data_IF_063440809825
#
_entry.id   IF_063440809825
#
_cell.length_a   1.000
_cell.length_b   1.000
_cell.length_c   1.000
_cell.angle_alpha   90.00
_cell.angle_beta   90.00
_cell.angle_gamma   90.00
#
_symmetry.space_group_name_H-M   'P 1'
#
loop_
_entity.id
_entity.type
_entity.pdbx_description
1 polymer ?
#
# COMPACT_ATOMS: atom_id res chain seq x y z
N UNK A 1 -27.00 5.55 5.07
CA UNK A 1 -25.65 6.66 4.68
C UNK A 1 -25.88 6.51 2.88
N UNK A 2 -25.77 7.74 2.00
CA UNK A 2 -25.43 7.83 0.63
C UNK A 2 -24.17 8.08 0.06
N UNK A 3 -23.00 7.01 -0.11
CA UNK A 3 -22.16 7.11 -0.65
C UNK A 3 -21.71 8.37 -1.41
N UNK A 4 -22.54 7.99 -2.45
CA UNK A 4 -22.24 9.29 -3.60
C UNK A 4 -22.75 10.49 -3.55
N UNK A 5 -23.82 10.91 -2.52
CA UNK A 5 -24.14 12.40 -2.15
C UNK A 5 -23.91 12.91 -1.01
N UNK A 6 -23.53 12.47 -0.01
CA UNK A 6 -22.67 12.90 1.35
C UNK A 6 -21.50 13.31 1.40
N UNK A 7 -21.05 14.39 1.89
CA UNK A 7 -20.40 15.31 1.65
C UNK A 7 -19.23 15.38 2.53
N UNK A 8 -19.32 14.73 3.62
CA UNK A 8 -18.87 14.68 4.58
C UNK A 8 -19.00 13.64 5.11
N UNK A 9 -18.15 12.39 5.20
CA UNK A 9 -18.51 11.01 6.11
C UNK A 9 -16.76 10.60 6.32
N UNK A 10 -16.68 10.13 7.43
CA UNK A 10 -15.73 9.70 7.74
C UNK A 10 -15.33 8.68 7.03
N UNK A 11 -13.61 8.66 6.53
CA UNK A 11 -13.11 7.43 5.54
C UNK A 11 -11.55 7.38 6.35
N UNK A 12 -11.48 6.13 6.49
CA UNK A 12 -10.82 4.86 6.87
C UNK A 12 -9.98 4.72 6.15
N UNK A 13 -8.41 4.87 6.52
CA UNK A 13 -7.02 4.12 6.00
C UNK A 13 -6.57 3.50 6.29
N UNK A 14 -6.81 2.02 6.35
CA UNK A 14 -5.69 0.91 6.67
C UNK A 14 -4.56 0.89 5.88
N UNK A 15 -3.33 0.89 7.14
CA UNK A 15 -1.90 0.25 6.57
C UNK A 15 -1.54 -1.16 7.54
N UNK A 16 -0.41 -1.06 6.82
CA UNK A 16 0.18 -2.12 7.77
C UNK A 16 0.78 -1.50 9.39
N UNK A 17 0.82 -2.74 10.18
CA UNK A 17 1.54 -1.70 11.70
C UNK A 17 2.72 -1.14 11.36
N UNK A 18 2.85 -0.16 11.98
CA UNK A 18 3.86 1.11 12.26
C UNK A 18 4.18 1.53 10.92
N UNK A 19 2.81 1.28 9.89
CA UNK A 19 3.13 2.12 8.71
C UNK A 19 2.08 3.75 8.56
N UNK A 20 1.38 3.86 9.89
CA UNK A 20 0.49 4.79 9.57
C UNK A 20 0.87 6.34 9.93
N UNK A 21 2.16 6.43 10.28
CA UNK A 21 2.79 7.89 10.01
C UNK A 21 3.34 8.03 8.17
N UNK A 22 3.47 7.15 7.67
CA UNK A 22 3.79 7.35 6.76
C UNK A 22 2.52 7.81 5.71
N UNK A 23 1.64 7.05 5.81
CA UNK A 23 0.33 7.30 5.16
C UNK A 23 -0.29 8.27 5.76
N UNK A 24 0.08 9.25 7.34
CA UNK A 24 -0.21 10.17 7.56
C UNK A 24 0.26 11.71 6.58
N UNK A 25 1.46 10.96 6.49
CA UNK A 25 2.43 12.36 5.71
C UNK A 25 2.21 12.17 4.65
N UNK A 26 1.03 10.89 3.13
CA UNK A 26 0.71 11.46 2.30
C UNK A 26 -0.81 11.61 2.03
N UNK A 27 -1.61 11.50 3.39
CA UNK A 27 -2.52 12.17 3.22
C UNK A 27 -2.15 14.06 3.48
N UNK A 28 -1.68 14.33 4.26
CA UNK A 28 -1.20 15.63 4.32
C UNK A 28 -0.74 16.44 3.25
N UNK A 29 0.08 15.66 2.57
CA UNK A 29 0.26 16.04 0.98
C UNK A 29 -0.41 16.15 0.22
N UNK A 30 -1.58 15.37 0.24
CA UNK A 30 -3.03 15.56 -0.58
C UNK A 30 -3.61 16.76 0.15
N UNK A 31 -3.33 17.20 1.58
CA UNK A 31 -3.96 18.41 1.77
C UNK A 31 -5.12 18.05 2.80
N UNK A 32 -5.47 16.62 3.42
CA UNK A 32 -6.28 16.17 3.83
C UNK A 32 -5.78 16.90 5.36
N UNK A 33 -7.08 16.47 6.09
CA UNK A 33 -6.53 17.00 7.82
C UNK A 33 -6.69 15.56 8.57
N UNK A 34 -5.88 14.63 8.86
CA UNK A 34 -5.96 13.84 9.58
C UNK A 34 -7.03 13.85 10.93
N UNK A 35 -8.28 12.88 11.28
CA UNK A 35 -8.87 13.34 12.32
C UNK A 35 -8.78 12.98 13.34
N UNK A 36 -7.96 11.59 13.39
CA UNK A 36 -7.82 9.86 13.89
C UNK A 36 -6.35 9.25 13.48
N UNK A 37 -5.12 8.95 14.28
CA UNK A 37 -4.05 8.26 13.76
C UNK A 37 -3.83 7.07 14.90
N UNK A 38 -4.21 6.00 14.13
CA UNK A 38 -3.31 5.02 15.38
C UNK A 38 -2.40 4.15 14.74
N UNK A 39 -1.80 3.15 15.59
CA UNK A 39 -0.52 2.18 14.59
C UNK A 39 -1.02 2.05 13.58
N UNK A 40 -2.35 1.75 12.99
CA UNK A 40 -2.48 1.26 11.76
C UNK A 40 -3.66 1.33 10.65
N UNK A 41 -4.36 2.48 11.26
CA UNK A 41 -5.19 3.61 10.62
C UNK A 41 -4.76 5.06 10.66
N UNK A 42 -4.88 5.81 9.71
CA UNK A 42 -5.30 7.00 9.57
C UNK A 42 -7.05 6.99 9.30
N UNK A 43 -7.77 8.13 10.26
CA UNK A 43 -9.08 9.20 9.84
C UNK A 43 -8.52 10.10 8.83
N UNK A 44 -9.56 10.28 7.89
CA UNK A 44 -9.93 11.61 7.37
C UNK A 44 -11.51 11.90 7.25
N UNK A 45 -12.16 13.55 6.96
CA UNK A 45 -13.31 13.31 6.68
C UNK A 45 -13.37 14.04 5.26
N UNK A 46 -14.53 13.36 4.24
CA UNK A 46 -14.23 13.44 2.76
C UNK A 46 -15.42 13.13 2.22
N UNK A 47 -15.63 13.54 0.84
CA UNK A 47 -16.76 12.87 -0.04
C UNK A 47 -16.32 12.02 -0.87
N UNK A 48 -17.05 11.47 -2.03
CA UNK A 48 -16.39 10.32 -3.05
C UNK A 48 -15.48 10.18 -4.14
N UNK A 49 -15.64 11.84 -3.93
CA UNK A 49 -14.01 12.32 -4.50
C UNK A 49 -12.95 12.07 -4.30
N UNK A 50 -12.72 12.45 -2.75
CA UNK A 50 -11.89 12.30 -1.80
C UNK A 50 -11.68 11.09 -1.74
N UNK A 51 -12.09 10.11 -1.20
CA UNK A 51 -12.58 8.39 -1.30
C UNK A 51 -11.86 7.81 -2.68
N UNK A 52 -12.00 8.54 -3.99
CA UNK A 52 -11.42 7.74 -5.27
C UNK A 52 -10.34 8.51 -5.34
N UNK A 53 -10.04 9.60 -4.91
CA UNK A 53 -8.41 10.05 -5.19
C UNK A 53 -7.48 9.04 -4.10
N UNK A 54 -8.53 8.85 -2.55
CA UNK A 54 -6.87 8.08 -1.46
C UNK A 54 -6.99 6.51 -2.16
N UNK A 55 -7.87 6.56 -3.07
CA UNK A 55 -7.34 4.81 -3.40
C UNK A 55 -6.49 4.84 -4.16
N UNK A 56 -6.74 5.91 -4.94
CA UNK A 56 -5.56 5.95 -6.66
C UNK A 56 -4.37 6.28 -6.34
N UNK A 57 -3.97 7.65 -5.15
CA UNK A 57 -2.70 8.33 -4.97
C UNK A 57 -2.25 7.34 -3.83
N UNK A 58 -2.46 6.90 -2.81
CA UNK A 58 -1.80 6.19 -1.31
C UNK A 58 -1.13 5.43 -1.84
N UNK A 59 0.15 5.09 -1.50
CA UNK A 59 1.03 4.36 -1.82
C UNK A 59 1.48 3.46 -0.79
N UNK A 60 1.31 4.03 0.62
CA UNK A 60 1.82 3.08 2.08
C UNK A 60 0.05 2.96 2.87
N UNK A 61 -0.94 2.58 1.78
CA UNK A 61 -1.83 2.44 2.52
C UNK A 61 -2.58 0.83 2.21
N UNK A 62 -3.66 0.26 2.68
CA UNK A 62 -3.50 -0.96 2.66
C UNK A 62 -4.90 -1.38 2.18
N UNK A 63 -6.63 -0.33 2.54
CA UNK A 63 -7.43 -0.11 1.97
C UNK A 63 -8.08 1.27 2.64
N UNK A 64 -8.90 1.72 1.76
CA UNK A 64 -9.60 3.11 1.79
C UNK A 64 -11.22 2.24 2.41
N UNK A 65 -12.09 2.15 3.27
CA UNK A 65 -13.31 1.96 3.92
C UNK A 65 -13.95 3.14 4.43
N UNK A 66 -15.01 3.01 3.77
CA UNK A 66 -16.31 3.44 4.55
C UNK A 66 -16.87 2.87 5.58
N UNK A 67 -17.09 3.62 6.88
CA UNK A 67 -18.07 2.89 8.03
C UNK A 67 -19.76 3.17 7.55
N UNK A 68 -20.29 1.97 7.69
CA UNK A 68 -21.31 1.53 7.42
C UNK A 68 -22.19 1.90 8.83
N UNK A 69 -21.64 0.78 9.81
CA UNK A 69 -22.50 0.49 11.05
C UNK A 69 -21.37 0.29 11.98
N UNK A 70 -21.09 1.22 12.73
CA UNK A 70 -20.21 0.88 14.43
C UNK A 70 -21.36 0.38 15.36
N UNK A 71 -21.16 -1.22 16.31
CA UNK A 71 -22.08 -2.05 17.02
C UNK A 71 -21.77 -2.80 18.03
N UNK A 72 -22.32 -2.82 19.07
CA UNK A 72 -22.07 -3.74 20.35
C UNK A 72 -22.39 -5.28 19.66
N UNK A 73 -21.36 -5.77 19.58
CA UNK A 73 -21.62 -7.21 19.11
C UNK A 73 -21.02 -8.44 20.43
N UNK A 74 -21.40 -9.23 20.73
CA UNK A 74 -20.57 -10.30 21.46
C UNK A 74 -20.87 -11.67 21.44
N UNK A 75 -21.78 -11.77 20.36
CA UNK A 75 -21.81 -12.98 19.56
C UNK A 75 -21.98 -13.07 18.07
N UNK A 76 -21.73 -13.96 17.46
CA UNK A 76 -22.02 -14.11 16.09
C UNK A 76 -23.67 -13.80 15.54
N UNK A 77 -24.40 -14.06 16.04
CA UNK A 77 -26.09 -13.48 16.23
C UNK A 77 -26.47 -12.00 15.93
N UNK A 78 -25.61 -11.52 16.81
CA UNK A 78 -25.29 -10.16 17.41
C UNK A 78 -24.84 -9.44 15.78
N UNK A 79 -23.72 -10.05 15.27
CA UNK A 79 -23.13 -9.29 14.00
C UNK A 79 -24.27 -9.74 12.98
N UNK A 80 -24.76 -11.46 12.64
CA UNK A 80 -26.08 -11.17 11.83
C UNK A 80 -26.82 -10.19 12.32
N UNK A 81 -27.79 -10.11 12.93
CA UNK A 81 -28.58 -8.73 12.84
C UNK A 81 -27.94 -7.42 12.92
N UNK A 82 -26.92 -7.26 13.14
CA UNK A 82 -26.19 -5.97 13.09
C UNK A 82 -26.32 -5.83 11.34
N UNK A 83 -25.58 -6.58 10.88
CA UNK A 83 -25.40 -6.48 9.02
C UNK A 83 -26.71 -6.70 8.50
N UNK A 84 -28.09 -7.01 9.02
CA UNK A 84 -29.07 -7.46 8.59
C UNK A 84 -29.99 -6.17 8.61
N UNK A 85 -29.67 -5.11 9.42
CA UNK A 85 -30.11 -3.73 9.72
C UNK A 85 -29.53 -3.13 8.47
N UNK A 86 -28.43 -3.27 7.83
CA UNK A 86 -28.03 -2.05 7.00
C UNK A 86 -28.68 -2.64 5.56
N UNK A 87 -29.41 -1.14 4.87
CA UNK A 87 -29.68 -0.82 3.57
C UNK A 87 -28.61 -1.54 2.33
N UNK A 88 -28.43 -2.11 2.89
CA UNK A 88 -27.79 -2.91 1.51
C UNK A 88 -28.48 -2.79 -0.09
N UNK A 89 -29.59 -2.79 -0.09
CA UNK A 89 -30.42 -2.67 -1.40
C UNK A 89 -30.54 -1.42 -1.93
N UNK A 90 -29.06 -0.70 -1.43
CA UNK A 90 -28.86 1.04 -1.46
C UNK A 90 -27.66 0.59 -2.03
N UNK A 91 -26.61 -0.35 -1.78
CA UNK A 91 -25.39 -0.71 -2.00
C UNK A 91 -25.45 -1.16 -2.92
N UNK A 92 -25.34 -2.44 -3.01
CA UNK A 92 -25.31 -3.63 -4.29
C UNK A 92 -26.82 -3.69 -5.04
N UNK A 93 -26.22 -3.97 -6.30
CA UNK A 93 -26.90 -4.47 -7.13
C UNK A 93 -27.52 -6.07 -7.10
N UNK A 94 -29.11 -6.06 -7.64
CA UNK A 94 -30.03 -7.36 -7.02
C UNK A 94 -28.95 -8.42 -7.79
N UNK A 95 -28.49 -7.90 -8.62
CA UNK A 95 -27.94 -8.99 -9.73
C UNK A 95 -26.45 -9.00 -9.82
N UNK A 96 -25.50 -8.18 -8.87
CA UNK A 96 -24.23 -8.41 -9.16
C UNK A 96 -23.34 -8.71 -8.07
N UNK A 97 -22.26 -8.82 -7.88
CA UNK A 97 -21.44 -9.90 -7.16
C UNK A 97 -20.41 -8.82 -5.62
N UNK A 98 -20.70 -9.16 -4.33
CA UNK A 98 -19.80 -9.20 -3.30
C UNK A 98 -19.02 -10.17 -2.84
N UNK A 99 -18.01 -9.26 -2.27
CA UNK A 99 -17.39 -10.38 -0.95
C UNK A 99 -17.07 -9.43 0.01
N UNK A 100 -16.74 -10.74 1.16
CA UNK A 100 -17.10 -10.38 2.52
C UNK A 100 -15.80 -11.07 2.89
N UNK A 101 -14.67 -9.64 3.70
CA UNK A 101 -13.67 -9.88 4.71
C UNK A 101 -13.75 -9.59 5.89
N UNK A 102 -13.10 -10.42 6.98
CA UNK A 102 -13.31 -9.98 8.17
C UNK A 102 -11.78 -10.17 9.01
N UNK A 103 -11.74 -9.34 10.07
CA UNK A 103 -10.35 -9.44 10.63
C UNK A 103 -11.35 -9.22 12.40
N UNK A 104 -10.65 -10.46 13.09
CA UNK A 104 -11.81 -11.10 14.11
C UNK A 104 -10.71 -10.59 15.23
N UNK A 105 -10.68 -10.19 16.19
CA UNK A 105 -10.30 -10.46 17.94
C UNK A 105 -11.65 -10.36 19.12
N UNK A 106 -12.13 -11.24 18.84
CA UNK A 106 -13.38 -11.90 19.94
C UNK A 106 -13.18 -13.18 20.68
N UNK A 107 -13.21 -13.19 21.90
CA UNK A 107 -13.25 -14.63 22.78
C UNK A 107 -13.97 -15.61 22.65
N UNK A 108 -15.65 -15.60 21.74
CA UNK A 108 -16.37 -16.13 21.72
C UNK A 108 -16.54 -16.85 20.00
N UNK A 109 -15.09 -16.22 19.03
CA UNK A 109 -14.95 -16.52 17.82
C UNK A 109 -14.04 -17.24 17.76
N UNK A 110 -14.12 -18.70 17.41
CA UNK A 110 -12.96 -19.59 17.45
C UNK A 110 -12.81 -20.09 16.11
N UNK A 111 -13.48 -19.47 15.48
CA UNK A 111 -12.73 -20.03 13.67
C UNK A 111 -13.21 -18.44 12.99
N UNK A 112 -12.04 -17.86 12.47
CA UNK A 112 -11.87 -16.32 12.00
C UNK A 112 -12.82 -16.83 10.71
N UNK A 113 -13.56 -17.54 9.88
CA UNK A 113 -13.90 -17.58 8.95
C UNK A 113 -15.52 -17.44 8.96
N UNK A 114 -16.16 -17.64 10.21
CA UNK A 114 -17.63 -17.95 10.73
C UNK A 114 -18.28 -16.00 10.63
N UNK A 115 -17.42 -14.81 10.87
CA UNK A 115 -18.08 -13.90 10.85
C UNK A 115 -18.19 -13.00 9.22
N UNK A 116 -17.28 -13.72 8.36
CA UNK A 116 -17.44 -12.94 6.68
C UNK A 116 -18.38 -14.14 6.43
N UNK A 117 -18.75 -15.90 7.08
CA UNK A 117 -19.96 -16.46 6.64
C UNK A 117 -20.88 -15.75 6.97
N UNK A 118 -21.46 -15.20 7.94
CA UNK A 118 -22.52 -14.70 8.48
C UNK A 118 -22.86 -13.63 8.02
N UNK A 119 -22.00 -12.33 7.58
CA UNK A 119 -22.23 -11.53 6.88
C UNK A 119 -22.44 -11.60 5.79
N UNK A 120 -22.03 -12.59 5.30
CA UNK A 120 -22.27 -12.66 4.05
C UNK A 120 -24.29 -13.31 3.57
N UNK A 121 -24.04 -13.96 4.42
CA UNK A 121 -25.98 -14.68 4.67
C UNK A 121 -26.95 -13.75 4.82
N UNK A 122 -26.23 -12.79 5.80
CA UNK A 122 -27.74 -11.81 6.60
C UNK A 122 -27.50 -10.69 5.08
N UNK A 123 -26.63 -10.37 4.22
CA UNK A 123 -26.53 -9.15 3.02
C UNK A 123 -27.74 -10.64 2.10
N UNK A 124 -27.10 -11.33 1.85
CA UNK A 124 -28.10 -12.33 1.06
C UNK A 124 -29.80 -12.37 1.76
N UNK A 125 -29.74 -12.25 2.82
CA UNK A 125 -31.56 -13.05 3.10
C UNK A 125 -31.96 -11.35 3.43
N UNK A 126 -31.40 -10.28 3.47
CA UNK A 126 -31.96 -8.67 3.25
C UNK A 126 -31.96 -8.71 1.92
N UNK A 127 -31.10 -8.98 0.82
CA UNK A 127 -31.45 -8.78 -0.58
C UNK A 127 -32.53 -9.30 -0.82
N UNK A 128 -32.70 -10.50 -0.54
CA UNK A 128 -34.10 -11.58 -0.75
C UNK A 128 -35.36 -11.12 -0.48
N UNK A 129 -35.54 -10.30 1.41
CA UNK A 129 -36.57 -9.77 1.20
C UNK A 129 -36.62 -8.64 0.45
N UNK A 130 -35.94 -7.81 0.26
CA UNK A 130 -35.80 -6.60 0.13
C UNK A 130 -36.37 -6.57 -1.59
N UNK A 131 -35.10 -7.20 -2.17
CA UNK A 131 -35.12 -7.24 -3.84
C UNK A 131 -35.92 -8.20 -4.85
N UNK A 132 -36.24 -9.26 -3.55
CA UNK A 132 -36.98 -10.66 -4.26
C UNK A 132 -35.69 -11.41 -4.54
N UNK A 133 -33.97 -10.90 -4.57
CA UNK A 133 -33.36 -11.25 -5.70
C UNK A 133 -31.88 -11.49 -4.65
N UNK A 134 -30.92 -12.05 -4.69
CA UNK A 134 -29.27 -11.78 -4.31
C UNK A 134 -28.56 -11.61 -5.09
N UNK A 135 -27.76 -10.72 -4.64
CA UNK A 135 -26.28 -10.55 -5.63
C UNK A 135 -25.56 -12.25 -5.12
N UNK A 136 -24.82 -12.56 -6.57
CA UNK A 136 -23.42 -13.44 -6.10
C UNK A 136 -22.57 -13.04 -5.26
N UNK A 137 -22.49 -14.09 -4.48
CA UNK A 137 -20.81 -14.17 -3.58
C UNK A 137 -19.88 -14.80 -3.62
N UNK A 138 -18.54 -14.95 -3.04
CA UNK A 138 -17.69 -15.63 -2.79
C UNK A 138 -16.39 -14.96 -3.03
N UNK A 139 -15.48 -15.96 -2.76
CA UNK A 139 -13.79 -15.56 -2.19
C UNK A 139 -13.06 -14.21 -3.49
N UNK A 140 -13.60 -14.23 -4.68
CA UNK A 140 -12.65 -13.55 -5.63
C UNK A 140 -13.18 -11.85 -5.23
N UNK A 141 -11.87 -11.33 -6.07
CA UNK A 141 -11.89 -9.77 -5.24
C UNK A 141 -12.22 -9.30 -6.64
N UNK A 142 -13.60 -9.85 -7.20
CA UNK A 142 -14.43 -8.88 -8.01
C UNK A 142 -16.02 -7.96 -7.72
N UNK A 143 -16.45 -7.34 -8.36
CA UNK A 143 -17.73 -6.92 -7.58
C UNK A 143 -17.49 -5.69 -5.99
N UNK A 144 -18.88 -5.82 -5.74
CA UNK A 144 -18.17 -4.91 -4.13
C UNK A 144 -17.97 -5.53 -3.26
N UNK A 145 -17.53 -4.77 -2.00
CA UNK A 145 -16.51 -5.09 -1.09
C UNK A 145 -17.57 -4.97 0.50
N UNK A 146 -17.19 -6.02 1.08
CA UNK A 146 -17.99 -5.98 2.43
C UNK A 146 -16.24 -6.28 3.76
N UNK A 147 -16.05 -4.86 4.02
CA UNK A 147 -14.65 -5.37 5.40
C UNK A 147 -15.55 -5.69 7.09
N UNK A 148 -15.57 -6.08 7.68
CA UNK A 148 -15.81 -6.69 9.01
C UNK A 148 -14.79 -6.32 10.00
N UNK A 149 -14.22 -5.34 11.07
CA UNK A 149 -13.40 -5.29 12.08
C UNK A 149 -13.96 -5.64 13.53
N UNK A 150 -13.86 -6.98 14.04
CA UNK A 150 -14.58 -7.20 15.04
C UNK A 150 -13.56 -6.97 16.22
N UNK A 151 -13.36 -6.68 17.39
CA UNK A 151 -12.48 -6.34 18.42
C UNK A 151 -13.58 -6.60 19.80
N UNK A 152 -13.36 -7.72 20.39
CA UNK A 152 -14.13 -7.62 21.49
C UNK A 152 -15.41 -7.68 21.17
N UNK A 153 -15.97 -6.88 21.92
CA UNK A 153 -17.59 -6.27 21.97
C UNK A 153 -18.08 -5.56 20.69
N UNK A 154 -16.98 -4.66 19.88
CA UNK A 154 -17.29 -3.94 19.40
C UNK A 154 -17.17 -4.77 17.81
N UNK A 155 -17.88 -3.97 16.85
CA UNK A 155 -17.78 -4.73 15.01
C UNK A 155 -18.26 -3.30 14.74
N UNK A 156 -17.36 -3.00 13.63
CA UNK A 156 -17.56 -2.28 12.86
C UNK A 156 -17.48 -2.60 11.24
N UNK A 157 -18.85 -2.61 10.67
CA UNK A 157 -18.95 -2.66 9.13
C UNK A 157 -19.18 -1.96 8.40
N UNK A 158 -17.99 -2.01 7.36
CA UNK A 158 -17.44 -1.18 6.30
C UNK A 158 -17.84 -1.67 4.70
N UNK A 159 -18.16 -0.68 4.07
CA UNK A 159 -18.24 -1.10 2.20
C UNK A 159 -16.09 -0.34 2.40
N UNK A 160 -15.60 -1.81 1.62
CA UNK A 160 -14.81 -2.00 0.75
C UNK A 160 -14.60 -1.29 -0.37
N UNK A 161 -13.80 0.14 -0.37
CA UNK A 161 -13.43 0.94 -1.42
C UNK A 161 -12.68 0.58 -2.48
N UNK A 162 -11.54 -0.13 -1.82
CA UNK A 162 -10.29 -0.62 -2.64
C UNK A 162 -11.01 -2.21 -3.14
N UNK A 163 -11.44 -3.14 -2.67
CA UNK A 163 -11.27 -4.31 -2.70
C UNK A 163 -10.32 -5.18 -2.85
N UNK A 164 -9.44 -5.35 -3.79
CA UNK A 164 -8.20 -5.96 -3.11
C UNK A 164 -7.04 -5.03 -2.71
N UNK A 165 -6.13 -5.24 -1.89
CA UNK A 165 -5.58 -4.76 -1.04
C UNK A 165 -4.63 -3.71 -2.09
N UNK A 166 -4.41 -2.16 -1.51
CA UNK A 166 -3.85 -1.08 -2.56
C UNK A 166 -2.11 -1.94 -2.63
N UNK A 167 -1.59 -2.35 -1.54
CA UNK A 167 -0.65 -2.97 -1.71
C UNK A 167 -0.19 -3.71 -2.93
N UNK A 168 -1.58 -4.39 -3.44
CA UNK A 168 -1.01 -5.32 -4.81
C UNK A 168 -1.55 -4.65 -5.59
N UNK A 169 -0.81 -3.58 -6.47
CA UNK A 169 -0.51 -2.77 -6.93
C UNK A 169 -0.85 -3.79 -8.83
N UNK A 170 -0.46 -4.73 -8.65
CA UNK A 170 -1.09 -5.36 -10.59
C UNK A 170 -0.19 -5.60 -11.18
N UNK A 171 1.45 -5.27 -11.00
CA UNK A 171 2.65 -5.24 -11.52
C UNK A 171 3.45 -6.66 -11.17
N UNK A 172 3.17 -7.51 -9.69
CA UNK A 172 3.81 -8.55 -9.38
C UNK A 172 3.36 -9.65 -10.43
N UNK A 173 3.79 -10.06 -11.47
CA UNK A 173 2.99 -10.99 -12.18
C UNK A 173 3.63 -12.47 -11.99
N UNK A 174 5.41 -12.49 -11.10
CA UNK A 174 6.56 -13.43 -10.74
C UNK A 174 6.62 -12.78 -9.20
N UNK A 175 6.23 -13.82 -8.04
CA UNK A 175 6.73 -13.48 -6.59
C UNK A 175 7.86 -13.85 -6.68
N UNK A 176 8.78 -13.41 -5.83
CA UNK A 176 10.29 -14.16 -5.48
C UNK A 176 10.21 -15.03 -4.33
N UNK A 177 11.08 -15.56 -3.59
CA UNK A 177 11.30 -16.25 -2.99
C UNK A 177 10.22 -15.46 -1.39
N UNK A 178 10.86 -14.19 -0.88
CA UNK A 178 10.37 -13.77 -0.04
C UNK A 178 9.78 -12.39 -0.46
N UNK A 179 9.06 -11.98 -1.45
CA UNK A 179 8.89 -10.88 -1.92
C UNK A 179 8.52 -9.69 -0.83
N UNK A 180 9.05 -8.50 -0.55
CA UNK A 180 8.89 -7.48 0.14
C UNK A 180 7.31 -6.87 -0.47
N UNK A 181 6.17 -6.21 0.81
CA UNK A 181 5.36 -5.82 0.02
C UNK A 181 5.06 -4.02 -0.55
N UNK A 182 4.48 -4.02 -1.67
CA UNK A 182 4.90 -2.82 -2.53
C UNK A 182 4.41 -1.29 -1.26
N UNK A 183 3.45 -1.74 -0.62
CA UNK A 183 3.58 -0.32 0.60
C UNK A 183 4.71 -0.52 1.56
N UNK A 184 5.11 -1.42 2.14
CA UNK A 184 6.71 -1.62 2.86
C UNK A 184 7.77 -0.98 1.87
N UNK A 185 7.88 -0.94 0.69
CA UNK A 185 9.01 -0.40 -0.16
C UNK A 185 8.77 0.47 0.00
N UNK A 186 7.64 1.23 -0.31
CA UNK A 186 7.37 2.33 -0.45
C UNK A 186 7.96 3.56 0.73
N UNK A 187 7.03 3.00 1.90
CA UNK A 187 7.51 3.65 3.49
C UNK A 187 8.46 3.30 3.56
N UNK A 188 9.71 2.83 3.15
CA UNK A 188 11.35 2.75 3.46
C UNK A 188 11.88 4.00 2.56
N UNK A 189 11.24 3.68 1.07
CA UNK A 189 11.77 4.90 0.16
C UNK A 189 11.75 6.23 0.90
N UNK A 190 10.22 6.51 1.46
CA UNK A 190 9.95 7.73 2.16
C UNK A 190 10.87 7.82 3.43
N UNK A 191 10.86 6.55 4.06
CA UNK A 191 11.99 6.97 5.31
C UNK A 191 13.16 7.74 4.91
N UNK A 192 13.78 6.95 4.25
CA UNK A 192 15.01 7.45 3.26
C UNK A 192 15.18 9.13 3.09
N UNK A 193 13.83 9.39 2.69
CA UNK A 193 13.78 11.01 2.38
C UNK A 193 14.40 11.07 0.91
N UNK A 194 14.08 10.31 0.63
CA UNK A 194 14.73 10.27 -1.22
C UNK A 194 14.36 11.67 -1.71
N UNK A 195 14.81 12.30 -2.59
CA UNK A 195 14.45 13.29 -3.21
C UNK A 195 13.98 13.47 -4.63
N UNK A 196 13.61 12.04 -5.35
CA UNK A 196 13.55 11.85 -6.08
C UNK A 196 13.85 12.24 -7.62
N UNK A 197 15.29 12.85 -7.51
CA UNK A 197 16.22 12.99 -8.52
C UNK A 197 17.35 12.88 -8.74
N UNK A 198 17.88 12.20 -7.53
CA UNK A 198 18.96 11.29 -7.19
C UNK A 198 19.24 10.11 -7.49
N UNK A 199 20.44 9.38 -7.49
CA UNK A 199 20.23 8.04 -7.78
C UNK A 199 20.15 7.15 -7.20
N UNK A 200 19.02 6.07 -7.25
CA UNK A 200 18.68 5.05 -6.60
C UNK A 200 18.93 3.36 -6.58
N UNK A 201 19.79 3.28 -5.96
CA UNK A 201 20.34 1.91 -5.91
C UNK A 201 19.83 1.02 -5.03
N UNK A 202 19.34 -0.35 -6.15
CA UNK A 202 18.78 -1.42 -5.24
C UNK A 202 19.42 -2.95 -5.61
N UNK A 203 20.32 -2.44 -5.08
CA UNK A 203 21.42 -4.11 -4.76
C UNK A 203 20.15 -5.14 -4.15
N UNK A 204 20.44 -6.67 -4.76
CA UNK A 204 19.62 -7.59 -3.94
C UNK A 204 18.56 -7.64 -4.28
N UNK A 205 18.06 -7.18 -5.48
CA UNK A 205 16.65 -6.54 -5.99
C UNK A 205 15.52 -7.68 -5.70
N UNK A 206 16.15 -8.47 -5.94
CA UNK A 206 15.36 -9.70 -5.92
C UNK A 206 14.07 -9.40 -6.76
N UNK A 207 12.52 -9.72 -6.65
CA UNK A 207 11.29 -9.35 -7.81
C UNK A 207 11.47 -7.83 -7.85
N UNK A 208 12.27 -7.05 -7.33
CA UNK A 208 12.48 -5.38 -8.17
C UNK A 208 11.58 -4.70 -7.47
N UNK A 209 10.83 -4.88 -6.24
CA UNK A 209 9.70 -3.77 -5.51
C UNK A 209 10.35 -2.83 -5.41
N UNK A 210 11.58 -2.59 -4.54
CA UNK A 210 12.08 -1.35 -4.38
C UNK A 210 12.57 -0.24 -5.50
N UNK A 211 13.09 -1.42 -6.24
CA UNK A 211 13.31 -0.42 -7.80
C UNK A 211 11.85 0.14 -8.33
N UNK A 212 11.41 -0.80 -8.29
CA UNK A 212 9.87 -0.32 -9.06
C UNK A 212 9.27 0.90 -8.80
N UNK A 213 8.95 1.05 -6.95
CA UNK A 213 8.43 1.62 -6.10
C UNK A 213 8.57 3.20 -6.46
N UNK A 214 10.35 3.30 -6.55
CA UNK A 214 11.09 4.02 -6.54
C UNK A 214 10.58 4.55 -8.31
N UNK A 215 11.27 4.03 -8.86
CA UNK A 215 10.62 4.52 -9.80
C UNK A 215 9.28 5.17 -10.56
N UNK A 216 8.19 4.18 -9.82
CA UNK A 216 6.71 4.91 -10.30
C UNK A 216 6.72 6.51 -8.99
N UNK A 217 7.46 6.23 -8.08
CA UNK A 217 7.72 7.64 -7.82
C UNK A 217 8.42 9.34 -7.64
N UNK A 218 9.54 8.43 -8.63
CA UNK A 218 10.33 9.60 -9.53
C UNK A 218 9.66 9.79 -10.61
N UNK A 219 8.59 9.24 -11.18
CA UNK A 219 7.36 9.57 -12.33
C UNK A 219 6.65 10.14 -11.90
N UNK A 220 6.38 10.18 -10.75
CA UNK A 220 5.14 10.80 -10.28
C UNK A 220 4.01 10.34 -10.50
N UNK A 221 4.37 8.62 -10.66
CA UNK A 221 3.23 7.98 -10.92
C UNK A 221 2.17 7.60 -9.85
N UNK A 222 1.04 7.47 -9.88
CA UNK A 222 -0.23 6.92 -9.07
C UNK A 222 0.12 5.58 -8.54
N UNK A 223 0.13 5.40 -7.40
CA UNK A 223 0.23 3.69 -7.46
C UNK A 223 -1.40 2.59 -7.68
N UNK A 224 -1.93 3.35 -7.44
CA UNK A 224 -3.45 2.54 -8.07
C UNK A 224 -3.55 2.69 -9.73
N UNK A 225 -3.00 3.85 -10.42
CA UNK A 225 -3.52 3.34 -11.82
C UNK A 225 -3.23 1.98 -12.64
N UNK A 226 -2.38 1.16 -12.29
CA UNK A 226 -2.35 -0.05 -12.39
C UNK A 226 -2.99 -1.09 -12.03
N UNK A 227 -4.28 -1.05 -11.06
CA UNK A 227 -4.97 -1.59 -10.83
C UNK A 227 -6.58 -1.63 -11.79
N UNK A 228 -6.80 -2.85 -12.25
CA UNK A 228 -7.64 -2.68 -13.35
C UNK A 228 -9.29 -2.32 -12.75
N UNK A 229 -9.41 -2.49 -11.35
CA UNK A 229 -10.62 -2.32 -10.88
C UNK A 229 -10.69 -1.96 -9.17
N UNK A 230 -11.46 -0.97 -8.78
CA UNK A 230 -11.37 -0.90 -7.62
C UNK A 230 -13.34 -1.30 -7.18
N UNK A 231 -13.27 -1.85 -5.68
CA UNK A 231 -14.33 -2.01 -5.41
C UNK A 231 -15.48 -1.12 -5.25
N UNK A 232 -15.29 -0.25 -5.43
CA UNK A 232 -16.49 1.43 -4.96
C UNK A 232 -17.10 1.68 -6.60
N UNK A 233 -16.36 0.87 -7.11
CA UNK A 233 -17.26 1.18 -8.87
C UNK A 233 -18.02 -0.26 -9.46
N UNK A 234 -17.96 -1.15 -8.45
CA UNK A 234 -19.15 -1.90 -8.18
C UNK A 234 -20.11 -1.52 -7.08
N UNK A 235 -20.25 -0.77 -6.69
CA UNK A 235 -21.44 -0.03 -5.96
C UNK A 235 -22.34 0.87 -6.46
N UNK A 236 -23.90 0.08 -6.00
CA UNK A 236 -25.04 0.59 -6.56
C UNK A 236 -24.96 2.69 -7.13
N UNK A 237 -25.17 2.63 -8.10
CA UNK A 237 -25.12 3.83 -8.62
C UNK A 237 -23.99 4.75 -9.20
N UNK A 238 -22.74 3.95 -9.26
CA UNK A 238 -21.84 4.07 -9.86
C UNK A 238 -21.82 5.04 -11.01
N UNK A 239 -22.30 4.18 -12.08
CA UNK A 239 -22.90 4.89 -13.61
C UNK A 239 -23.66 5.45 -13.69
N UNK A 240 -24.75 6.42 -12.39
CA UNK A 240 -25.86 6.66 -12.60
C UNK A 240 -25.32 8.59 -11.98
N UNK A 241 -25.88 9.78 -12.86
CA UNK A 241 -26.08 10.82 -12.97
C UNK A 241 -26.51 11.39 -11.16
N UNK A 242 -25.93 12.07 -10.57
CA UNK A 242 -26.04 12.56 -9.47
C UNK A 242 -26.75 13.87 -9.23
N UNK A 243 -27.96 14.20 -9.51
CA UNK A 243 -28.67 15.73 -9.28
C UNK A 243 -27.44 16.67 -8.45
N UNK A 244 -27.52 17.45 -9.21
CA UNK A 244 -27.10 18.87 -7.93
C UNK A 244 -25.06 19.11 -7.67
N UNK A 245 -24.34 17.82 -8.48
CA UNK A 245 -23.24 17.90 -8.55
C UNK A 245 -22.94 18.81 -9.83
N UNK A 246 -22.28 19.86 -9.96
CA UNK A 246 -21.46 20.56 -11.03
C UNK A 246 -20.06 19.77 -11.89
N UNK A 247 -19.70 19.58 -13.00
CA UNK A 247 -18.84 19.67 -13.82
C UNK A 247 -18.07 20.79 -13.42
N UNK A 248 -16.65 20.21 -13.13
CA UNK A 248 -15.42 21.50 -13.22
C UNK A 248 -15.90 22.22 -14.15
N UNK A 249 -16.41 23.69 -14.61
CA UNK A 249 -16.19 24.47 -15.15
C UNK A 249 -15.47 24.91 -16.81
N UNK A 250 -16.00 23.66 -18.17
CA UNK A 250 -15.38 24.23 -18.80
C UNK A 250 -16.31 24.48 -19.50
N UNK A 251 -17.23 26.17 -19.88
CA UNK A 251 -18.12 26.85 -20.50
C UNK A 251 -19.69 26.56 -19.73
N UNK A 252 -20.26 27.73 -19.41
CA UNK A 252 -21.37 28.51 -18.39
C UNK A 252 -22.99 28.08 -19.00
N UNK A 253 -23.02 26.54 -19.71
CA UNK A 253 -23.96 26.09 -19.79
C UNK A 253 -24.67 24.42 -20.34
N UNK A 254 -24.23 24.08 -18.88
CA UNK A 254 -25.44 22.53 -18.87
C UNK A 254 -25.75 22.33 -17.59
N UNK A 255 -26.17 22.50 -16.86
CA UNK A 255 -26.26 21.46 -15.45
C UNK A 255 -26.51 20.32 -15.51
N UNK A 256 -25.71 19.73 -15.56
CA UNK A 256 -25.84 17.93 -15.68
C UNK A 256 -24.89 17.55 -14.86
N UNK A 257 -25.53 17.30 -13.92
CA UNK A 257 -24.06 16.66 -12.83
C UNK A 257 -23.52 15.30 -13.22
N UNK A 258 -21.93 15.01 -12.70
CA UNK A 258 -21.17 14.48 -12.99
C UNK A 258 -21.21 12.96 -12.80
N UNK A 259 -21.67 11.89 -13.26
CA UNK A 259 -21.90 10.71 -12.58
C UNK A 259 -20.63 10.20 -11.81
N UNK A 260 -20.32 9.31 -10.64
CA UNK A 260 -19.29 8.82 -10.33
C UNK A 260 -18.26 8.19 -10.77
N UNK A 261 -18.54 7.76 -12.09
CA UNK A 261 -17.89 7.29 -12.92
C UNK A 261 -17.16 7.84 -14.12
N UNK A 262 -18.24 9.38 -14.02
CA UNK A 262 -17.14 10.70 -14.74
C UNK A 262 -16.17 11.27 -13.76
N UNK A 263 -16.39 11.49 -12.62
CA UNK A 263 -15.32 12.27 -11.53
C UNK A 263 -14.08 10.91 -11.86
N UNK A 264 -14.21 9.90 -11.70
CA UNK A 264 -13.26 8.85 -11.77
C UNK A 264 -12.83 8.88 -12.36
N UNK A 265 -12.91 9.26 -13.95
CA UNK A 265 -12.28 9.00 -14.90
C UNK A 265 -11.69 10.67 -15.31
N UNK A 266 -12.26 11.42 -14.88
CA UNK A 266 -11.21 13.14 -14.64
C UNK A 266 -10.20 12.70 -13.59
N UNK A 267 -10.31 12.01 -12.08
CA UNK A 267 -9.10 11.71 -10.95
C UNK A 267 -8.17 11.62 -11.86
N UNK A 268 -8.36 10.00 -12.66
CA UNK A 268 -7.64 9.48 -13.46
C UNK A 268 -6.71 9.96 -14.55
N UNK A 269 -7.00 11.13 -15.33
CA UNK A 269 -6.81 12.26 -16.20
C UNK A 269 -6.10 12.86 -15.56
N UNK A 270 -6.50 13.45 -14.45
CA UNK A 270 -5.33 14.60 -13.19
C UNK A 270 -3.91 13.61 -13.02
N UNK A 271 -4.06 12.11 -12.56
CA UNK A 271 -3.11 11.57 -12.37
C UNK A 271 -1.96 11.05 -13.20
N UNK A 272 -2.73 11.19 -14.49
CA UNK A 272 -1.89 10.61 -15.96
C UNK A 272 -1.44 12.44 -15.97
N UNK A 273 -2.03 13.27 -15.87
CA UNK A 273 -1.41 14.68 -16.23
C UNK A 273 0.02 15.22 -15.63
N UNK A 274 -0.02 14.59 -14.32
CA UNK A 274 1.18 14.87 -13.04
C UNK A 274 2.16 13.87 -13.42
N UNK A 275 1.94 12.81 -14.02
CA UNK A 275 3.31 11.85 -14.17
C UNK A 275 4.39 12.31 -15.18
N UNK A 276 5.58 12.01 -14.99
CA UNK A 276 6.69 12.56 -16.17
C UNK A 276 7.70 11.17 -16.26
N UNK A 277 8.09 11.49 -17.34
CA UNK A 277 9.46 10.67 -17.70
C UNK A 277 10.41 11.11 -17.84
N UNK A 278 10.69 12.50 -17.58
CA UNK A 278 11.68 13.30 -18.14
C UNK A 278 12.67 13.64 -17.21
N UNK A 279 13.74 13.50 -17.58
CA UNK A 279 15.21 13.75 -16.32
C UNK A 279 14.71 13.02 -14.79
N UNK A 280 14.00 11.83 -15.01
CA UNK A 280 14.58 10.54 -14.27
C UNK A 280 15.83 10.47 -13.77
N UNK A 281 15.39 10.35 -12.11
CA UNK A 281 17.32 9.86 -11.96
C UNK A 281 17.88 8.43 -12.32
N UNK A 282 18.89 8.13 -12.81
CA UNK A 282 19.41 6.66 -12.72
C UNK A 282 19.25 6.17 -11.47
N UNK A 283 18.21 5.07 -11.60
CA UNK A 283 17.69 3.80 -11.15
C UNK A 283 18.13 2.48 -11.25
N UNK A 284 18.81 1.68 -10.51
CA UNK A 284 20.16 0.25 -10.48
C UNK A 284 19.24 -0.33 -9.60
N UNK A 285 18.68 -1.93 -10.56
CA UNK A 285 18.43 -2.70 -10.10
C UNK A 285 19.90 -4.04 -9.95
N UNK A 286 19.83 -4.64 -9.31
CA UNK A 286 21.18 -5.49 -9.05
C UNK A 286 21.06 -6.88 -7.93
N UNK A 287 21.33 -7.88 -8.36
CA UNK A 287 21.10 -9.40 -8.06
C UNK A 287 21.83 -10.14 -8.28
N UNK A 288 23.03 -11.25 -7.44
CA UNK A 288 23.50 -11.96 -7.48
C UNK A 288 22.70 -13.17 -8.74
N UNK A 289 21.46 -13.77 -8.51
CA UNK A 289 20.61 -14.34 -9.61
C UNK A 289 20.41 -13.61 -10.48
N UNK A 290 20.69 -14.44 -11.69
CA UNK A 290 19.93 -13.60 -13.20
C UNK A 290 18.69 -14.37 -13.34
N UNK A 291 17.72 -15.14 -12.64
CA UNK A 291 16.68 -15.55 -12.63
C UNK A 291 16.16 -14.34 -11.63
N UNK A 292 16.40 -13.69 -10.43
CA UNK A 292 16.19 -12.61 -9.75
C UNK A 292 15.83 -11.45 -10.41
N UNK A 293 16.81 -11.08 -11.27
CA UNK A 293 17.28 -10.05 -12.62
C UNK A 293 15.99 -10.34 -13.43
N UNK A 294 15.57 -11.62 -14.12
CA UNK A 294 14.47 -11.65 -15.23
C UNK A 294 13.27 -11.23 -14.10
N UNK A 295 13.24 -11.95 -13.59
CA UNK A 295 11.98 -11.74 -12.76
C UNK A 295 11.30 -10.19 -12.67
N UNK A 296 12.80 -9.79 -12.02
CA UNK A 296 12.68 -7.89 -11.92
C UNK A 296 12.21 -7.56 -12.97
N UNK A 297 12.80 -7.61 -14.12
CA UNK A 297 12.98 -7.23 -15.34
C UNK A 297 11.13 -7.13 -15.73
N UNK A 298 10.84 -8.55 -15.61
CA UNK A 298 9.42 -8.95 -15.74
C UNK A 298 8.13 -7.76 -15.10
N UNK A 299 8.39 -8.12 -13.81
CA UNK A 299 7.75 -7.17 -13.12
C UNK A 299 7.41 -5.55 -13.61
N UNK A 300 8.87 -5.19 -13.87
CA UNK A 300 9.02 -3.51 -14.25
C UNK A 300 8.42 -3.40 -15.39
N UNK A 301 7.99 -4.54 -16.44
CA UNK A 301 7.52 -4.06 -17.63
C UNK A 301 5.68 -4.32 -17.25
N UNK A 302 5.51 -5.27 -16.62
CA UNK A 302 4.34 -5.01 -16.06
C UNK A 302 3.70 -4.10 -15.45
N UNK A 303 4.73 -3.31 -14.42
CA UNK A 303 4.67 -1.99 -14.15
C UNK A 303 5.07 -0.74 -14.94
N UNK A 304 4.98 -1.09 -16.15
CA UNK A 304 5.46 0.25 -17.23
C UNK A 304 6.47 1.00 -16.86
N UNK A 305 7.54 0.45 -16.49
CA UNK A 305 8.89 1.20 -15.84
C UNK A 305 10.21 0.57 -16.11
N UNK A 306 10.16 -0.54 -16.76
CA UNK A 306 11.42 -1.06 -17.35
C UNK A 306 12.45 -0.21 -17.95
N UNK A 307 12.05 0.32 -19.18
CA UNK A 307 12.95 1.17 -19.68
C UNK A 307 13.73 2.57 -18.98
N UNK A 308 13.29 2.60 -17.53
CA UNK A 308 13.82 3.40 -16.60
C UNK A 308 14.81 3.05 -15.53
N UNK A 309 14.72 1.44 -15.58
CA UNK A 309 15.86 0.72 -14.53
C UNK A 309 16.69 0.12 -15.21
N UNK A 310 18.39 -0.11 -14.79
CA UNK A 310 19.20 -0.70 -15.23
C UNK A 310 19.26 -2.04 -14.13
N UNK A 311 19.20 -2.99 -15.37
CA UNK A 311 19.11 -4.07 -14.92
C UNK A 311 20.42 -4.48 -15.00
N UNK A 312 21.14 -5.33 -13.86
CA UNK A 312 22.26 -6.05 -13.88
C UNK A 312 22.62 -7.56 -13.04
N UNK A 313 23.12 -8.90 -13.46
CA UNK A 313 22.98 -9.61 -12.50
C UNK A 313 24.33 -9.80 -12.41
N UNK A 314 25.05 -9.58 -11.09
CA UNK A 314 26.35 -9.61 -10.56
C UNK A 314 25.81 -9.56 -9.16
N UNK A 315 27.03 -9.70 -8.78
CA UNK A 315 27.03 -9.75 -6.68
C UNK A 315 27.13 -7.80 -6.29
N UNK A 316 26.74 -8.06 -5.33
CA UNK A 316 26.09 -6.76 -4.78
C UNK A 316 27.11 -5.17 -4.77
N UNK A 317 28.29 -6.11 -4.34
CA UNK A 317 29.53 -5.41 -4.62
C UNK A 317 30.20 -4.92 -5.84
N UNK A 318 29.27 -5.43 -7.24
CA UNK A 318 29.94 -5.25 -8.13
C UNK A 318 28.73 -3.91 -8.96
N UNK A 319 27.56 -4.23 -7.93
CA UNK A 319 26.85 -2.55 -8.43
C UNK A 319 27.75 -1.40 -9.08
N UNK A 320 27.19 -0.80 -10.24
CA UNK A 320 27.65 0.24 -10.61
C UNK A 320 27.16 1.16 -9.74
N UNK A 321 27.59 2.33 -9.57
CA UNK A 321 27.98 3.45 -9.07
C UNK A 321 27.99 4.95 -9.59
N UNK A 322 26.81 5.58 -9.72
CA UNK A 322 26.84 6.47 -10.46
C UNK A 322 27.65 8.02 -9.62
N UNK A 323 28.36 8.64 -10.69
CA UNK A 323 29.20 9.63 -9.66
C UNK A 323 28.29 10.59 -9.08
N UNK A 324 27.40 10.86 -9.16
CA UNK A 324 26.37 11.67 -8.41
C UNK A 324 25.92 10.99 -7.44
N UNK A 325 25.64 11.36 -6.17
CA UNK A 325 25.19 11.08 -4.89
C UNK A 325 24.03 10.65 -4.86
N UNK A 326 23.43 9.61 -4.32
CA UNK A 326 22.12 9.33 -4.31
C UNK A 326 21.86 8.10 -3.09
N UNK A 327 20.67 7.49 -2.92
CA UNK A 327 19.86 6.33 -1.87
C UNK A 327 20.28 5.24 -2.57
N UNK A 328 21.09 4.19 -1.62
CA UNK A 328 20.80 2.79 -2.10
C UNK A 328 20.46 1.63 -0.74
N UNK A 329 19.40 1.20 -1.05
CA UNK A 329 18.58 0.28 -0.11
C UNK A 329 18.71 -1.12 -0.54
N UNK A 330 19.24 -1.94 0.59
CA UNK A 330 19.70 -3.39 0.72
C UNK A 330 18.39 -3.61 1.10
N UNK A 331 18.07 -5.63 0.99
CA UNK A 331 17.03 -6.34 1.14
C UNK A 331 17.28 -6.95 1.01
N UNK A 332 18.88 -7.76 2.21
CA UNK A 332 19.33 -9.14 1.84
C UNK A 332 18.18 -10.08 2.59
N UNK A 333 18.23 -11.18 2.14
CA UNK A 333 17.44 -12.58 2.76
C UNK A 333 17.70 -12.62 4.10
N UNK A 334 16.31 -12.41 4.44
CA UNK A 334 15.98 -12.77 6.09
C UNK A 334 15.13 -13.44 6.52
N UNK A 335 14.78 -14.45 7.77
CA UNK A 335 13.52 -14.54 7.88
C UNK A 335 13.72 -16.29 8.74
N UNK A 336 12.96 -17.16 8.72
CA UNK A 336 12.79 -18.49 9.62
C UNK A 336 13.54 -19.59 8.25
N UNK A 337 12.77 -18.93 7.12
CA UNK A 337 13.22 -19.66 5.98
C UNK A 337 14.23 -19.68 4.81
N UNK A 338 15.03 -18.40 5.18
CA UNK A 338 16.03 -18.43 4.52
C UNK A 338 17.55 -18.07 5.24
N UNK A 339 18.11 -18.95 5.51
CA UNK A 339 19.87 -18.85 5.56
C UNK A 339 19.83 -19.04 7.08
N UNK A 340 20.99 -19.94 7.65
CA UNK A 340 21.53 -19.81 9.00
C UNK A 340 22.44 -18.31 9.19
N UNK A 341 21.80 -17.65 10.20
CA UNK A 341 22.76 -16.70 10.65
C UNK A 341 23.84 -16.31 10.60
N UNK A 342 25.16 -17.83 10.33
CA UNK A 342 26.18 -17.79 10.45
C UNK A 342 26.95 -17.67 8.81
N UNK A 343 25.78 -18.06 8.14
CA UNK A 343 26.10 -17.55 6.47
C UNK A 343 25.84 -16.43 6.04
N UNK A 344 24.73 -15.71 6.89
CA UNK A 344 24.49 -14.68 6.72
C UNK A 344 25.60 -13.47 7.46
N UNK A 345 26.03 -13.95 8.35
CA UNK A 345 26.41 -12.85 8.81
C UNK A 345 28.36 -12.19 7.46
N UNK A 346 28.71 -12.78 6.98
CA UNK A 346 29.64 -12.14 6.14
C UNK A 346 28.90 -11.41 5.24
N UNK A 347 27.84 -11.62 4.45
CA UNK A 347 27.20 -10.55 3.82
C UNK A 347 27.16 -9.48 4.38
N UNK A 348 26.31 -8.97 5.81
CA UNK A 348 26.25 -7.75 6.51
C UNK A 348 27.06 -7.38 6.39
N UNK A 349 28.48 -7.91 6.91
CA UNK A 349 29.92 -7.40 6.54
C UNK A 349 29.99 -6.91 5.92
N UNK A 350 30.17 -7.78 4.45
CA UNK A 350 30.18 -6.99 2.82
C UNK A 350 29.52 -5.57 2.70
N UNK A 351 28.11 -6.07 3.50
CA UNK A 351 27.63 -4.91 2.91
C UNK A 351 28.03 -3.06 3.28
N UNK A 352 28.69 -3.57 4.73
CA UNK A 352 29.53 -2.75 5.50
C UNK A 352 30.36 -1.74 4.94
N UNK A 353 31.07 -2.69 4.40
CA UNK A 353 32.30 -2.36 3.78
C UNK A 353 32.46 -1.66 2.41
N UNK A 354 31.27 -2.09 1.53
CA UNK A 354 31.25 -2.36 0.16
C UNK A 354 30.31 -0.46 0.53
N UNK A 355 29.37 -0.45 1.07
CA UNK A 355 28.94 0.84 1.71
C UNK A 355 29.54 2.22 1.61
N UNK A 356 30.79 1.64 3.04
CA UNK A 356 31.82 2.44 3.27
C UNK A 356 33.00 3.15 2.16
N UNK A 357 33.11 2.02 1.40
CA UNK A 357 34.35 2.17 0.46
C UNK A 357 33.59 2.73 -0.95
N UNK A 358 32.14 2.24 -1.50
CA UNK A 358 31.80 3.04 -1.93
C UNK A 358 30.77 3.61 -2.50
N UNK A 359 30.34 3.68 -1.51
CA UNK A 359 28.83 4.68 -1.10
C UNK A 359 29.49 6.03 -0.38
N UNK A 360 30.60 6.64 0.30
CA UNK A 360 30.89 7.76 0.64
C UNK A 360 29.62 9.01 0.22
N UNK A 361 28.99 9.13 1.56
CA UNK A 361 28.54 10.81 1.31
C UNK A 361 26.68 9.98 1.06
N UNK A 362 26.37 8.90 0.42
CA UNK A 362 25.27 8.83 0.31
C UNK A 362 24.28 8.07 1.28
N UNK A 363 23.29 8.00 1.20
CA UNK A 363 21.76 7.59 1.95
C UNK A 363 22.12 6.17 1.98
N UNK A 364 22.91 5.30 2.56
CA UNK A 364 22.28 3.62 2.74
C UNK A 364 21.56 3.65 3.80
N UNK A 365 20.68 2.74 3.64
CA UNK A 365 19.34 2.02 4.10
C UNK A 365 19.23 0.52 3.54
N UNK A 366 19.25 -0.22 5.18
CA UNK A 366 19.28 -1.48 5.04
C UNK A 366 17.87 -1.94 6.27
N UNK A 367 17.47 -3.22 5.29
CA UNK A 367 15.88 -3.78 6.04
C UNK A 367 15.79 -4.85 6.35
N UNK A 368 15.94 -5.78 7.65
CA UNK A 368 16.03 -6.64 7.84
C UNK A 368 15.23 -7.24 9.19
N UNK A 369 15.01 -8.10 9.18
CA UNK A 369 14.46 -8.82 10.06
C UNK A 369 15.51 -10.25 11.21
N UNK A 370 16.60 -9.66 11.16
CA UNK A 370 17.61 -10.21 11.60
C UNK A 370 18.34 -9.34 12.32
N UNK A 371 18.07 -8.69 13.30
CA UNK A 371 18.54 -7.17 14.14
C UNK A 371 19.69 -7.84 14.76
N UNK A 372 20.20 -8.95 15.39
CA UNK A 372 21.81 -9.47 15.47
C UNK A 372 22.09 -9.22 14.54
N UNK A 373 22.34 -9.37 13.52
CA UNK A 373 22.70 -9.05 12.01
C UNK A 373 23.20 -7.80 11.87
N UNK A 374 22.85 -6.94 12.28
CA UNK A 374 22.71 -5.64 12.06
C UNK A 374 24.32 -4.61 12.60
N UNK A 375 24.49 -5.62 13.58
CA UNK A 375 25.79 -5.02 13.99
C UNK A 375 27.04 -4.94 13.18
N UNK A 376 27.08 -6.07 11.95
CA UNK A 376 28.24 -6.37 11.62
C UNK A 376 28.45 -5.46 10.54
N UNK A 377 26.79 -4.92 10.17
CA UNK A 377 27.46 -3.94 9.34
C UNK A 377 28.35 -3.00 9.44
N UNK A 378 28.68 -2.43 10.67
CA UNK A 378 29.72 -1.51 11.25
C UNK A 378 29.61 -0.03 11.09
N UNK A 379 28.51 0.17 10.08
CA UNK A 379 28.47 1.94 10.27
C UNK A 379 27.44 2.47 11.17
N UNK A 380 27.88 3.44 11.66
CA UNK A 380 26.77 4.46 12.09
C UNK A 380 25.55 4.76 11.53
N UNK A 381 24.22 4.63 12.39
CA UNK A 381 23.30 4.77 11.49
C UNK A 381 22.39 5.62 12.79
N UNK A 382 22.04 6.74 12.15
CA UNK A 382 20.91 7.67 12.63
C UNK A 382 20.02 6.93 12.84
N UNK A 383 19.45 6.62 12.09
CA UNK A 383 17.74 6.21 12.59
C UNK A 383 17.31 4.51 12.22
N UNK A 384 16.94 4.49 13.45
CA UNK A 384 16.30 2.70 13.59
C UNK A 384 14.59 3.08 13.51
N UNK A 385 14.12 2.25 12.42
CA UNK A 385 12.46 2.38 12.12
C UNK A 385 12.20 1.13 12.00
N UNK A 386 10.80 0.64 12.91
CA UNK A 386 10.13 -0.72 13.35
C UNK A 386 9.68 -0.79 11.85
N UNK A 387 9.30 -1.65 11.40
CA UNK A 387 8.14 -2.45 10.01
C UNK A 387 7.85 -3.60 10.36
N UNK A 388 6.84 -3.84 9.71
CA UNK A 388 6.31 -6.05 9.21
C UNK A 388 6.62 -5.82 7.85
N UNK A 389 7.08 -6.86 7.75
CA UNK A 389 7.18 -7.87 6.21
C UNK A 389 6.11 -9.01 6.27
N UNK A 390 4.67 -8.49 6.70
CA UNK A 390 3.83 -9.55 6.68
C UNK A 390 3.88 -10.20 8.32
N UNK A 391 4.21 -11.19 8.71
CA UNK A 391 4.56 -11.24 10.04
C UNK A 391 5.73 -11.37 10.58
N UNK A 392 6.61 -10.70 9.89
CA UNK A 392 8.30 -10.67 10.13
C UNK A 392 8.16 -9.59 10.98
N UNK A 393 8.75 -9.08 12.05
CA UNK A 393 9.36 -8.08 12.58
C UNK A 393 10.29 -7.41 12.26
N UNK A 394 10.61 -6.47 11.27
CA UNK A 394 11.43 -5.97 10.70
C UNK A 394 12.38 -4.78 11.54
N UNK A 395 13.07 -4.32 10.81
CA UNK A 395 14.18 -2.98 11.39
C UNK A 395 14.64 -2.17 10.12
N UNK A 396 14.54 -1.34 9.61
CA UNK A 396 15.13 0.42 8.59
C UNK A 396 16.34 0.26 9.80
N UNK A 397 17.42 0.52 9.19
CA UNK A 397 18.42 1.06 9.49
C UNK A 397 18.96 2.11 8.43
N UNK A 398 18.67 3.29 8.80
CA UNK A 398 19.32 4.04 7.95
C UNK A 398 21.05 4.83 8.22
N UNK A 399 21.55 4.71 7.43
CA UNK A 399 22.85 5.20 7.46
C UNK A 399 23.42 6.30 6.82
N UNK A 400 23.41 7.26 7.31
CA UNK A 400 23.72 8.83 6.69
C UNK A 400 25.27 9.16 6.25
N UNK A 401 25.64 9.28 4.86
CA UNK A 401 27.21 9.36 5.24
C UNK A 401 27.81 8.16 4.61
N UNK A 402 27.18 6.69 5.23
CA UNK A 402 27.46 5.39 5.60
C UNK A 402 29.07 5.71 6.39
N UNK A 403 29.12 6.58 7.15
CA UNK A 403 30.95 6.48 7.56
C UNK A 403 30.60 5.25 9.16
N UNK A 404 32.02 4.71 9.36
CA UNK A 404 31.79 4.29 10.37
C UNK A 404 31.77 4.59 11.92
N UNK A 405 31.45 3.54 12.58
CA UNK A 405 31.05 3.41 13.72
C UNK A 405 32.43 3.91 14.31
N UNK A 406 32.60 5.26 15.33
CA UNK A 406 33.86 5.86 16.25
C UNK A 406 34.21 6.90 15.41
N UNK A 407 34.30 7.46 13.49
CA UNK A 407 34.30 8.56 13.21
C UNK A 407 34.28 9.41 13.44
N UNK A 408 32.67 9.55 13.67
CA UNK A 408 31.62 10.85 14.35
C UNK A 408 32.00 11.57 15.97
N UNK A 409 33.20 11.27 16.04
CA UNK A 409 33.01 12.57 17.37
C UNK A 409 33.26 14.00 17.56
N UNK A 410 33.45 14.39 16.21
CA UNK A 410 33.59 16.28 15.70
C UNK A 410 32.43 16.43 15.42
N UNK A 411 31.18 16.98 15.81
CA UNK A 411 30.36 17.68 15.00
C UNK A 411 28.54 17.94 15.88
N UNK A 412 28.43 18.94 16.72
CA UNK A 412 28.07 19.76 17.68
C UNK A 412 27.04 19.11 18.79
N UNK A 413 27.89 19.57 19.93
CA UNK A 413 26.88 19.57 21.23
C UNK A 413 25.71 20.46 21.04
#
# INVERSE_FOLDING_TARGET
MKIWTDKNFPIIISCAKQLSRWTEAEVLDMGYKPIEVTENTVVVRGDMRDMMRLNLFLRTAHRVLVPLLRTTCRNIRDLYQAVLSIDWENLLEADGYFSVSSVVHNYTIRDTRLPSLYTKDAIADRMREKCQRRPDSGGENKGAAVFVYWEKDEAIIYIDTSGEPLSKRGYRKIPGSAPMQETLAAACIMAMHWDSKTPFLSPMCGSGTPAIEATMIAMNRAPGALKGHFAFQSIKGYGRIIPGESAPTVAPRQRSGASPEQIWKEIVLEAKSHETTDNLPPIIATDISPEAVENAHTNAIAAGVAPYITFKACDFAETPIPEAKGCIFFNPEYGIRLGDPKELAPVYERIGTFLHEKCPGWMGALITGRQELSHLVNLYYKTRIPFFNGPIDCRLFLYEGCELKGQNINGNE
#
